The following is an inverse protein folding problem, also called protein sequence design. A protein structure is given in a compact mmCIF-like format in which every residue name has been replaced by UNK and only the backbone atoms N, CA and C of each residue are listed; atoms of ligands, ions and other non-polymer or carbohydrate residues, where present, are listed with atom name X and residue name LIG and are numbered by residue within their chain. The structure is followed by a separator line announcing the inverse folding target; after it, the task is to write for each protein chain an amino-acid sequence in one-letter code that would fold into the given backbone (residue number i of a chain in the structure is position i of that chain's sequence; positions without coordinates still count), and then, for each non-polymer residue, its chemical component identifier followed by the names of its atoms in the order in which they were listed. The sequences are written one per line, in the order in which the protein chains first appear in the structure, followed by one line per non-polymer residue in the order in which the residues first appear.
data_IF_049778823672
#
_entry.id   IF_049778823672
#
_cell.length_a   1.000
_cell.length_b   1.000
_cell.length_c   1.000
_cell.angle_alpha   90.00
_cell.angle_beta   90.00
_cell.angle_gamma   90.00
#
_symmetry.space_group_name_H-M   'P 1'
#
loop_
_entity.id
_entity.type
_entity.pdbx_description
1 polymer ?
#
# COMPACT_ATOMS: atom_id res chain seq x y z
N UNK A 1 -4.65 14.14 19.86
CA UNK A 1 -4.46 15.41 19.98
C UNK A 1 -4.33 16.72 19.18
N UNK A 2 -5.05 17.23 18.80
CA UNK A 2 -5.20 18.34 17.66
C UNK A 2 -4.28 19.29 18.64
N UNK A 3 -3.14 20.14 17.94
CA UNK A 3 -2.62 21.41 18.63
C UNK A 3 -3.46 22.73 17.29
N UNK A 4 -3.84 24.06 18.21
CA UNK A 4 -4.45 24.76 17.41
C UNK A 4 -3.04 25.53 16.74
N UNK A 5 -3.69 26.21 15.54
CA UNK A 5 -2.61 27.18 14.88
C UNK A 5 -2.15 28.46 15.67
N UNK A 6 -2.86 28.89 16.67
CA UNK A 6 -2.62 30.03 17.48
C UNK A 6 -1.54 29.96 18.80
N UNK A 7 -1.30 28.67 18.60
CA UNK A 7 0.04 28.25 19.70
C UNK A 7 1.53 28.09 19.29
N UNK A 8 1.33 28.72 17.40
CA UNK A 8 2.72 28.74 17.20
C UNK A 8 2.82 30.28 16.72
N UNK A 9 4.25 30.58 16.59
CA UNK A 9 4.60 32.03 16.30
C UNK A 9 5.89 31.82 15.58
N UNK A 10 5.51 32.41 13.42
CA UNK A 10 4.00 32.47 13.48
C UNK A 10 3.18 31.61 13.31
N UNK A 11 1.68 31.91 13.05
CA UNK A 11 0.78 30.97 12.84
C UNK A 11 0.98 29.98 11.61
N UNK A 12 0.62 28.89 11.37
CA UNK A 12 0.79 28.21 10.29
C UNK A 12 -0.92 28.01 9.50
N UNK A 13 -1.00 28.20 8.93
CA UNK A 13 -2.44 27.78 7.67
C UNK A 13 -3.25 26.62 8.32
N UNK A 14 -2.58 25.78 8.87
CA UNK A 14 -3.58 24.19 9.28
C UNK A 14 -3.13 24.05 10.24
N UNK A 15 -3.73 23.16 10.73
CA UNK A 15 -3.60 22.25 12.58
C UNK A 15 -2.52 21.43 12.68
N UNK A 16 -2.28 21.74 13.48
CA UNK A 16 -1.16 20.21 14.17
C UNK A 16 -1.59 19.66 15.11
N UNK A 17 -1.41 18.05 14.63
CA UNK A 17 -1.47 16.74 15.46
C UNK A 17 0.04 16.25 16.57
N UNK A 18 -0.19 15.71 17.27
CA UNK A 18 0.80 14.94 18.07
C UNK A 18 0.63 13.72 18.04
N UNK A 19 1.18 12.76 17.24
CA UNK A 19 1.61 11.57 17.39
C UNK A 19 2.28 10.45 17.94
N UNK A 20 2.11 9.74 18.24
CA UNK A 20 3.26 8.81 19.03
C UNK A 20 2.77 7.35 18.38
N UNK A 21 4.23 6.86 17.87
CA UNK A 21 4.59 5.78 17.26
C UNK A 21 5.15 5.07 18.05
N UNK A 22 4.78 3.85 18.72
CA UNK A 22 5.48 2.37 19.39
C UNK A 22 6.30 1.24 18.32
N UNK A 23 7.32 0.85 17.71
CA UNK A 23 7.65 -0.26 17.07
C UNK A 23 7.14 -1.13 17.82
N UNK A 24 5.93 -2.34 16.93
CA UNK A 24 5.35 -3.52 17.24
C UNK A 24 6.61 -4.67 17.52
N UNK A 25 6.23 -5.75 17.69
CA UNK A 25 7.03 -6.98 17.73
C UNK A 25 7.20 -7.54 16.28
N UNK A 26 6.32 -6.67 15.09
CA UNK A 26 6.87 -7.34 13.44
C UNK A 26 8.36 -7.10 13.13
N UNK A 27 9.16 -7.82 12.94
CA UNK A 27 10.19 -7.95 12.80
C UNK A 27 10.11 -8.10 11.37
N UNK A 28 10.02 -9.21 10.75
CA UNK A 28 10.48 -9.03 9.27
C UNK A 28 8.67 -9.59 8.73
N UNK A 29 8.46 -8.75 7.32
CA UNK A 29 7.00 -9.04 6.65
C UNK A 29 6.86 -9.99 6.37
N UNK A 30 7.41 -11.24 5.97
CA UNK A 30 6.90 -12.66 5.36
C UNK A 30 6.95 -12.53 3.67
N UNK A 31 7.28 -11.04 3.28
CA UNK A 31 7.31 -10.88 2.35
C UNK A 31 8.56 -9.88 1.53
N UNK A 32 9.16 -10.16 0.07
CA UNK A 32 9.88 -9.05 -0.94
C UNK A 32 9.39 -8.06 -0.38
N UNK A 33 10.74 -7.34 0.94
CA UNK A 33 10.10 -5.83 1.16
C UNK A 33 10.16 -5.15 0.26
N UNK A 34 11.21 -5.02 -1.43
CA UNK A 34 11.36 -4.04 -2.55
C UNK A 34 10.24 -4.41 -3.32
N UNK A 35 9.56 -5.61 -3.57
CA UNK A 35 8.37 -5.55 -4.11
C UNK A 35 7.39 -4.94 -3.19
N UNK A 36 7.14 -5.37 -1.96
CA UNK A 36 6.05 -5.11 -1.13
C UNK A 36 5.69 -3.07 -1.88
N UNK A 37 6.90 -2.74 -1.53
CA UNK A 37 7.08 -1.51 -1.51
C UNK A 37 6.47 -0.57 -2.78
N UNK A 38 6.80 -1.19 -3.71
CA UNK A 38 6.46 -1.14 -5.35
C UNK A 38 4.67 -0.95 -5.46
N UNK A 39 4.81 -2.61 -4.89
CA UNK A 39 3.20 -2.65 -4.85
C UNK A 39 2.46 -1.36 -4.40
N UNK A 40 2.77 -0.99 -3.05
CA UNK A 40 2.00 0.04 -2.02
C UNK A 40 2.33 0.83 -2.80
N UNK A 41 2.86 1.15 -3.47
CA UNK A 41 3.50 2.76 -3.85
C UNK A 41 2.71 3.01 -5.20
N UNK A 42 2.54 1.82 -6.31
CA UNK A 42 2.17 1.46 -7.75
C UNK A 42 0.71 1.71 -7.61
N UNK A 43 -0.16 1.29 -6.56
CA UNK A 43 -1.53 0.80 -6.39
C UNK A 43 -2.01 2.07 -5.37
N UNK A 44 -1.47 3.02 -4.78
CA UNK A 44 -1.71 4.31 -4.26
C UNK A 44 -1.43 5.24 -4.90
N UNK A 45 -0.79 5.44 -5.85
CA UNK A 45 -0.54 6.33 -7.23
C UNK A 45 -1.87 6.42 -7.61
N UNK A 46 -2.81 5.33 -8.21
CA UNK A 46 -3.86 5.11 -8.54
C UNK A 46 -4.90 4.97 -7.57
N UNK A 47 -4.71 5.55 -6.71
CA UNK A 47 -5.56 5.34 -5.04
C UNK A 47 -7.50 5.62 -5.69
N UNK A 48 -7.71 6.23 -6.86
CA UNK A 48 -9.45 6.22 -7.42
C UNK A 48 -9.29 4.87 -7.66
N UNK A 49 -8.77 4.29 -8.57
CA UNK A 49 -8.95 3.21 -9.38
C UNK A 49 -9.00 1.88 -8.12
N UNK A 50 -9.76 1.05 -9.40
CA UNK A 50 -9.69 -0.55 -8.28
C UNK A 50 -7.79 -0.96 -8.68
N UNK A 51 -7.81 -2.11 -7.77
CA UNK A 51 -6.20 -2.85 -8.10
C UNK A 51 -5.75 -3.36 -8.86
N UNK A 52 -6.78 -3.96 -9.74
CA UNK A 52 -6.32 -4.03 -10.97
C UNK A 52 -5.71 -3.37 -12.34
N UNK A 53 -6.07 -1.88 -12.05
CA UNK A 53 -5.38 -0.98 -12.87
C UNK A 53 -4.28 -0.79 -12.10
N UNK A 54 -3.86 -0.74 -10.71
CA UNK A 54 -2.60 -0.17 -10.23
C UNK A 54 -1.65 -1.10 -10.23
N UNK A 55 -1.93 -2.76 -10.55
CA UNK A 55 -0.67 -3.86 -10.49
C UNK A 55 -0.28 -3.86 -11.75
N UNK A 56 -1.39 -3.48 -12.89
CA UNK A 56 -1.13 -4.36 -14.24
C UNK A 56 0.47 -3.58 -14.70
N UNK A 57 0.89 -2.29 -14.35
CA UNK A 57 2.37 -1.70 -14.49
C UNK A 57 3.28 -2.76 -13.91
N UNK A 58 3.14 -3.97 -13.00
CA UNK A 58 3.82 -4.71 -12.26
C UNK A 58 4.09 -6.03 -12.71
N UNK A 59 2.91 -6.50 -13.11
CA UNK A 59 2.34 -8.13 -13.61
C UNK A 59 1.87 -7.93 -15.31
N UNK A 60 1.50 -7.19 -15.82
CA UNK A 60 0.99 -7.07 -16.89
C UNK A 60 0.01 -7.29 -17.41
N UNK A 61 -0.79 -7.23 -18.92
CA UNK A 61 -2.36 -6.84 -19.13
C UNK A 61 -2.90 -8.36 -18.82
N UNK A 62 -2.52 -9.52 -18.81
CA UNK A 62 -2.61 -10.66 -19.22
C UNK A 62 -2.47 -11.88 -17.90
N UNK A 63 -1.95 -10.88 -17.12
CA UNK A 63 -1.84 -11.95 -15.52
C UNK A 63 -3.45 -12.36 -15.29
N UNK A 64 -3.27 -14.29 -14.59
CA UNK A 64 -4.46 -14.52 -13.87
C UNK A 64 -4.89 -14.11 -13.08
N UNK A 65 -3.85 -13.72 -11.72
CA UNK A 65 -3.90 -12.97 -10.70
C UNK A 65 -5.12 -12.07 -10.91
N UNK A 66 -5.00 -11.30 -11.96
CA UNK A 66 -6.08 -10.42 -12.12
C UNK A 66 -7.86 -10.78 -12.03
N UNK A 67 -7.66 -11.71 -12.27
CA UNK A 67 -9.45 -12.59 -12.29
C UNK A 67 -10.02 -12.70 -10.78
N UNK A 68 -9.33 -12.67 -9.68
CA UNK A 68 -9.48 -12.98 -8.55
C UNK A 68 -10.38 -11.72 -8.22
N UNK A 69 -11.70 -11.58 -7.12
CA UNK A 69 -12.64 -10.70 -6.86
C UNK A 69 -11.63 -9.21 -5.74
N UNK A 70 -11.13 -9.61 -5.24
CA UNK A 70 -9.75 -8.66 -4.76
C UNK A 70 -9.21 -7.66 -5.61
N UNK A 71 -9.02 -8.08 -6.93
CA UNK A 71 -8.81 -6.92 -7.51
C UNK A 71 -9.83 -5.75 -8.01
N UNK A 72 -10.90 -6.45 -7.67
CA UNK A 72 -11.89 -4.72 -7.70
C UNK A 72 -12.23 -4.15 -6.94
N UNK A 73 -11.13 -4.78 -5.64
CA UNK A 73 -11.06 -3.31 -4.67
C UNK A 73 -10.28 -2.57 -4.87
N UNK A 74 -9.94 -1.31 -3.89
CA UNK A 74 -9.27 -0.47 -4.14
C UNK A 74 -7.99 0.08 -2.56
N UNK A 75 -7.13 0.12 -3.40
CA UNK A 75 -5.62 -0.03 -2.17
C UNK A 75 -5.97 0.67 -0.34
N UNK A 76 -6.95 1.68 -0.93
CA UNK A 76 -7.35 2.25 0.53
C UNK A 76 -8.33 0.94 1.24
N UNK A 77 -8.76 0.21 0.86
CA UNK A 77 -9.77 -1.32 1.23
C UNK A 77 -9.22 -2.39 1.72
N UNK A 78 -7.55 -2.45 1.35
CA UNK A 78 -6.86 -3.82 2.09
C UNK A 78 -5.74 -2.83 3.37
N UNK A 79 -6.20 -4.15 3.82
CA UNK A 79 -5.04 -4.69 5.49
C UNK A 79 -3.69 -4.66 5.33
N UNK A 80 -2.64 -4.48 5.96
CA UNK A 80 -1.44 -4.75 5.62
C UNK A 80 -1.04 -6.13 5.03
N UNK A 81 -2.09 -7.41 6.02
CA UNK A 81 -2.03 -8.20 5.81
C UNK A 81 -2.73 -8.83 4.51
N UNK A 82 -3.28 -8.07 3.83
CA UNK A 82 -4.01 -8.31 2.69
C UNK A 82 -2.83 -8.01 1.53
N UNK A 83 -2.03 -6.97 1.70
CA UNK A 83 -0.61 -6.63 1.13
C UNK A 83 0.20 -7.49 1.08
N UNK A 84 0.61 -8.00 2.24
CA UNK A 84 1.74 -8.98 1.91
C UNK A 84 1.67 -10.27 1.37
N UNK A 85 0.17 -10.53 1.26
CA UNK A 85 -0.02 -11.66 0.68
C UNK A 85 -0.36 -11.87 -0.54
N UNK A 86 -1.23 -10.28 -1.20
CA UNK A 86 -0.71 -9.68 -2.64
C UNK A 86 0.47 -9.68 -3.20
N UNK A 87 1.60 -9.16 -2.15
CA UNK A 87 3.11 -9.30 -2.78
C UNK A 87 3.53 -11.02 -3.03
N UNK A 88 3.25 -11.75 -2.01
CA UNK A 88 3.68 -13.09 -2.34
C UNK A 88 3.11 -13.65 -3.42
N UNK A 89 1.82 -13.70 -3.85
CA UNK A 89 0.74 -13.99 -4.73
C UNK A 89 1.73 -13.38 -6.42
N UNK A 90 2.06 -11.98 -6.24
CA UNK A 90 2.56 -11.34 -7.86
C UNK A 90 3.77 -12.32 -7.68
N UNK A 91 5.04 -12.12 -6.80
CA UNK A 91 6.50 -12.92 -6.40
C UNK A 91 5.84 -14.36 -7.25
N UNK A 92 5.02 -15.24 -6.42
CA UNK A 92 5.19 -16.35 -7.24
C UNK A 92 4.88 -16.69 -8.66
N UNK A 93 4.10 -15.47 -8.90
CA UNK A 93 3.58 -15.58 -10.65
C UNK A 93 5.31 -14.69 -11.79
N UNK A 94 5.71 -14.10 -10.73
CA UNK A 94 7.04 -13.85 -11.69
C UNK A 94 7.94 -14.43 -11.48
N UNK A 95 8.27 -15.38 -10.42
CA UNK A 95 9.36 -16.22 -10.50
C UNK A 95 8.69 -17.45 -11.15
N UNK A 96 7.69 -17.83 -11.90
CA UNK A 96 6.77 -18.73 -12.53
C UNK A 96 6.91 -18.40 -13.77
N UNK A 97 7.10 -17.32 -14.21
CA UNK A 97 7.70 -16.56 -15.81
C UNK A 97 8.62 -16.63 -16.66
N UNK A 98 10.10 -17.25 -15.50
CA UNK A 98 11.28 -17.78 -15.73
C UNK A 98 10.69 -19.41 -16.61
#
# INVERSE_FOLDING_TARGET
FTVDEHVFNPPPKVKSAVISMKRNDTTELGCDEALFRSIVKTTFNQRRKTLRNGIKPIVGVDCPLLADPLFNRRPEQLSVGEFIQLTNDVKAFLDGKE
#
